data_IF_345964788404
#
_entry.id   IF_345964788404
#
_cell.length_a   1.000
_cell.length_b   1.000
_cell.length_c   1.000
_cell.angle_alpha   90.00
_cell.angle_beta   90.00
_cell.angle_gamma   90.00
#
_symmetry.space_group_name_H-M   'P 1'
#
loop_
_entity.id
_entity.type
_entity.pdbx_description
1 polymer ?
#
# COMPACT_ATOMS: atom_id res chain seq x y z
N UNK A 1 -12.64 5.67 4.79
CA UNK A 1 -13.41 4.58 4.76
C UNK A 1 -14.62 4.57 5.45
N UNK A 2 -15.78 4.07 4.60
CA UNK A 2 -16.94 4.82 5.31
C UNK A 2 -18.07 3.68 6.25
N UNK A 3 -17.85 2.66 5.71
CA UNK A 3 -18.95 1.53 5.98
C UNK A 3 -19.01 1.79 7.73
N UNK A 4 -18.10 2.19 9.08
CA UNK A 4 -18.41 2.61 9.95
C UNK A 4 -19.39 3.72 10.15
N UNK A 5 -19.08 4.80 9.57
CA UNK A 5 -19.96 5.58 9.49
C UNK A 5 -21.91 5.66 9.29
N UNK A 6 -21.61 4.59 7.99
CA UNK A 6 -22.86 4.46 7.36
C UNK A 6 -23.62 2.88 8.34
N UNK A 7 -22.77 2.28 8.81
CA UNK A 7 -23.56 1.92 10.13
C UNK A 7 -23.73 2.19 11.59
N UNK A 8 -23.70 3.30 11.79
CA UNK A 8 -23.96 3.86 12.84
C UNK A 8 -25.73 4.63 12.40
N UNK A 9 -25.25 5.66 10.86
CA UNK A 9 -26.33 5.57 10.40
C UNK A 9 -27.29 4.87 10.27
N UNK A 10 -27.27 3.95 9.92
CA UNK A 10 -28.08 2.61 9.61
C UNK A 10 -28.98 2.16 11.20
N UNK A 11 -28.20 2.14 12.37
CA UNK A 11 -28.49 1.84 13.26
C UNK A 11 -29.15 3.38 14.35
N UNK A 12 -29.62 4.21 13.55
CA UNK A 12 -29.87 5.67 14.10
C UNK A 12 -28.91 6.43 15.49
N UNK A 13 -27.65 5.86 15.28
CA UNK A 13 -26.88 6.16 16.36
C UNK A 13 -25.83 7.60 15.67
N UNK A 14 -26.22 8.89 16.54
CA UNK A 14 -25.27 9.33 15.98
C UNK A 14 -23.81 9.15 15.77
N UNK A 15 -23.23 9.72 14.01
CA UNK A 15 -21.74 9.78 13.84
C UNK A 15 -20.66 10.66 14.40
N UNK A 16 -19.70 10.73 15.52
CA UNK A 16 -18.80 11.62 16.19
C UNK A 16 -18.39 12.44 14.98
N UNK A 17 -18.46 14.05 14.91
CA UNK A 17 -17.76 14.79 14.85
C UNK A 17 -16.28 14.85 14.33
N UNK A 18 -15.96 13.78 15.04
CA UNK A 18 -14.50 13.34 14.64
C UNK A 18 -13.85 12.33 14.09
N UNK A 19 -14.85 12.04 13.18
CA UNK A 19 -14.71 10.53 12.46
C UNK A 19 -14.27 11.41 11.46
N UNK A 20 -13.59 10.92 10.29
CA UNK A 20 -13.38 11.29 9.04
C UNK A 20 -14.21 10.54 8.02
N UNK A 21 -15.13 9.17 8.48
CA UNK A 21 -16.09 8.31 7.83
C UNK A 21 -17.43 9.16 7.68
N UNK A 22 -18.39 8.89 6.35
CA UNK A 22 -19.52 9.57 6.08
C UNK A 22 -20.52 8.75 5.60
N UNK A 23 -21.87 9.10 5.77
CA UNK A 23 -22.56 7.54 5.63
C UNK A 23 -22.86 7.86 3.84
N UNK A 24 -22.94 6.76 3.52
CA UNK A 24 -22.62 6.29 1.76
C UNK A 24 -24.02 6.53 1.59
N UNK A 25 -24.77 6.56 2.40
CA UNK A 25 -26.56 6.83 1.49
C UNK A 25 -27.35 7.98 1.66
N UNK A 26 -26.43 9.20 2.55
CA UNK A 26 -26.82 10.17 2.90
C UNK A 26 -26.68 10.78 1.65
N UNK A 27 -28.06 12.26 1.41
CA UNK A 27 -28.33 12.66 0.11
C UNK A 27 -27.31 13.65 -0.35
N UNK A 28 -26.42 14.02 0.58
CA UNK A 28 -25.69 14.95 0.26
C UNK A 28 -23.88 14.00 0.47
N UNK A 29 -23.68 12.89 0.39
CA UNK A 29 -22.94 12.07 0.38
C UNK A 29 -21.67 12.24 -1.18
N UNK A 30 -20.88 12.96 -0.86
CA UNK A 30 -19.29 13.31 -1.66
C UNK A 30 -18.60 13.20 -1.57
N UNK A 31 -17.29 12.52 -2.39
CA UNK A 31 -15.82 12.97 -1.83
C UNK A 31 -15.02 13.34 -2.69
N UNK A 32 -14.28 14.31 -3.18
CA UNK A 32 -13.44 14.73 -4.08
C UNK A 32 -12.37 14.03 -4.14
N UNK A 33 -11.89 13.53 -3.01
CA UNK A 33 -10.71 12.90 -2.60
C UNK A 33 -10.76 11.11 -2.12
N UNK A 34 -10.17 10.21 -2.08
CA UNK A 34 -9.59 9.14 -1.51
C UNK A 34 -8.42 9.01 -0.74
N UNK A 35 -8.27 8.99 0.60
CA UNK A 35 -7.07 8.33 0.79
C UNK A 35 -7.14 6.99 1.41
N UNK A 36 -6.22 6.22 0.88
CA UNK A 36 -5.38 5.04 1.52
C UNK A 36 -3.94 5.31 2.38
N UNK A 37 -3.83 4.49 3.39
CA UNK A 37 -2.59 3.86 3.92
C UNK A 37 -2.30 2.82 4.17
N UNK A 38 -0.93 2.55 3.69
CA UNK A 38 -0.31 1.09 4.03
C UNK A 38 0.81 1.25 4.82
N UNK A 39 0.96 0.70 5.75
CA UNK A 39 2.55 0.92 7.11
C UNK A 39 2.59 -1.02 7.08
N UNK A 40 3.79 -1.16 6.62
CA UNK A 40 3.99 -2.54 6.48
C UNK A 40 3.42 -3.43 5.76
N UNK A 41 3.05 -3.85 4.70
CA UNK A 41 2.50 -4.78 4.30
C UNK A 41 3.43 -6.33 3.85
N UNK A 42 3.21 -7.61 4.94
CA UNK A 42 3.86 -8.45 4.36
C UNK A 42 5.56 -8.05 4.07
N UNK A 43 6.15 -8.61 3.56
CA UNK A 43 7.54 -8.44 2.94
C UNK A 43 7.70 -6.89 2.58
N UNK A 44 7.00 -5.99 2.33
CA UNK A 44 7.11 -4.86 2.01
C UNK A 44 7.17 -3.86 3.03
N UNK A 45 8.73 -3.16 3.62
CA UNK A 45 9.12 -2.47 4.62
C UNK A 45 8.82 -1.46 4.01
N UNK A 46 7.93 -0.64 3.77
CA UNK A 46 7.58 0.96 3.85
C UNK A 46 6.19 1.66 4.21
N UNK A 47 6.15 2.85 4.26
CA UNK A 47 5.14 3.44 4.85
C UNK A 47 4.75 4.14 3.32
N UNK A 48 3.36 3.50 2.74
CA UNK A 48 2.76 4.14 1.04
C UNK A 48 1.51 5.02 1.93
N UNK A 49 1.35 6.58 1.38
CA UNK A 49 0.13 6.93 1.53
C UNK A 49 -0.16 7.26 0.42
N UNK A 50 -1.58 7.23 -0.20
CA UNK A 50 -2.43 7.82 -1.41
C UNK A 50 -3.30 8.26 -1.37
N UNK A 51 -3.14 9.41 -2.61
CA UNK A 51 -4.76 10.09 -2.41
C UNK A 51 -5.27 9.45 -3.94
N UNK A 52 -6.72 9.31 -4.36
CA UNK A 52 -7.10 9.46 -5.48
C UNK A 52 -8.41 10.57 -5.58
N UNK A 53 -8.00 10.94 -6.78
CA UNK A 53 -9.11 12.24 -6.86
C UNK A 53 -9.93 11.77 -8.63
N UNK A 54 -10.22 12.38 -9.36
CA UNK A 54 -11.52 11.90 -10.63
C UNK A 54 -10.60 11.42 -11.85
N UNK A 55 -9.69 12.19 -12.05
CA UNK A 55 -8.41 11.71 -13.14
C UNK A 55 -7.36 10.57 -12.27
N UNK A 56 -6.51 10.89 -11.08
CA UNK A 56 -5.27 10.54 -11.02
C UNK A 56 -5.59 9.84 -10.00
N UNK A 57 -3.97 8.63 -9.44
CA UNK A 57 -4.06 8.56 -8.27
C UNK A 57 -2.73 9.28 -7.72
N UNK A 58 -2.39 9.59 -6.92
CA UNK A 58 -1.11 10.10 -6.42
C UNK A 58 -0.77 8.87 -5.25
N UNK A 59 0.38 8.17 -5.23
CA UNK A 59 0.96 7.28 -4.39
C UNK A 59 2.32 8.37 -3.92
N UNK A 60 2.79 8.44 -2.73
CA UNK A 60 4.15 8.28 -2.13
C UNK A 60 4.37 7.54 -1.18
N UNK A 61 5.93 6.52 -1.69
CA UNK A 61 6.60 5.61 -1.33
C UNK A 61 7.43 6.91 -0.27
N UNK A 62 7.44 5.91 1.22
CA UNK A 62 8.31 6.91 2.24
C UNK A 62 9.79 6.34 2.06
N UNK A 63 10.18 5.32 1.76
CA UNK A 63 11.90 4.70 1.39
C UNK A 63 11.49 4.15 0.48
N UNK A 64 12.60 4.98 0.15
CA UNK A 64 13.29 5.44 -1.88
C UNK A 64 14.38 5.07 -1.58
N UNK A 65 15.24 3.97 -0.24
CA UNK A 65 16.64 3.94 -0.51
C UNK A 65 17.01 2.87 -0.34
N UNK A 66 15.58 1.50 -0.76
CA UNK A 66 15.42 0.36 -0.76
C UNK A 66 14.47 -0.36 -1.73
N UNK A 67 14.70 -1.45 -2.08
CA UNK A 67 13.78 -1.94 -2.82
C UNK A 67 12.17 -2.53 -2.10
N UNK A 68 10.89 -2.35 -2.81
CA UNK A 68 9.93 -2.31 -2.44
C UNK A 68 9.64 -3.79 -1.62
N UNK A 69 9.85 -4.79 -2.00
CA UNK A 69 9.89 -6.41 -1.26
C UNK A 69 11.16 -6.46 -0.39
N UNK A 70 11.22 -7.45 0.41
CA UNK A 70 12.42 -7.59 1.02
C UNK A 70 12.56 -9.26 1.51
N UNK A 71 13.05 -9.76 1.67
CA UNK A 71 12.92 -11.53 2.77
C UNK A 71 11.75 -11.43 3.51
N UNK A 72 11.24 -12.57 3.19
CA UNK A 72 9.92 -12.97 3.79
C UNK A 72 10.12 -14.75 4.22
N UNK A 73 8.97 -15.31 4.75
CA UNK A 73 9.51 -16.37 4.77
C UNK A 73 9.08 -17.38 3.84
N UNK A 74 8.11 -16.91 2.79
CA UNK A 74 7.76 -17.55 1.43
C UNK A 74 9.28 -17.68 0.68
N UNK A 75 9.66 -16.91 0.18
CA UNK A 75 11.25 -16.48 -0.39
C UNK A 75 12.44 -17.51 0.76
N UNK A 76 12.58 -17.80 1.41
CA UNK A 76 12.91 -19.46 2.09
C UNK A 76 12.85 -20.36 1.24
N UNK A 77 11.13 -20.85 1.12
CA UNK A 77 11.16 -21.98 -0.13
C UNK A 77 11.51 -21.90 -1.10
N UNK A 78 11.38 -20.31 -1.62
CA UNK A 78 12.18 -20.48 -3.20
C UNK A 78 13.41 -20.54 -3.05
N UNK A 79 14.44 -19.93 -2.02
CA UNK A 79 15.98 -19.99 -1.85
C UNK A 79 16.33 -21.75 -2.19
N UNK A 80 15.37 -22.45 -1.93
CA UNK A 80 15.98 -23.77 -1.87
C UNK A 80 15.84 -24.60 -3.70
N UNK A 81 15.14 -23.88 -4.35
CA UNK A 81 14.79 -24.47 -5.30
C UNK A 81 15.49 -23.27 -6.37
N UNK A 82 15.65 -21.88 -5.99
CA UNK A 82 16.17 -20.59 -6.90
C UNK A 82 17.40 -20.21 -5.79
N UNK A 83 18.52 -21.11 -5.09
CA UNK A 83 19.35 -20.42 -4.57
C UNK A 83 19.40 -19.16 -5.07
N UNK A 84 19.95 -18.58 -6.42
CA UNK A 84 20.42 -17.57 -6.60
C UNK A 84 19.65 -16.11 -6.97
N UNK A 85 18.52 -16.94 -6.60
CA UNK A 85 16.81 -15.73 -6.97
C UNK A 85 16.57 -15.57 -7.98
N UNK A 86 16.89 -15.86 -9.62
CA UNK A 86 16.97 -15.91 -10.83
C UNK A 86 15.05 -15.60 -11.41
N UNK A 87 15.07 -16.35 -10.66
CA UNK A 87 13.24 -17.15 -11.00
C UNK A 87 12.27 -16.52 -10.38
N UNK A 88 12.41 -16.31 -8.98
CA UNK A 88 11.66 -15.46 -8.21
C UNK A 88 11.56 -13.72 -8.22
N UNK A 89 10.50 -13.41 -9.10
CA UNK A 89 10.11 -12.05 -9.46
C UNK A 89 10.51 -11.12 -7.97
N UNK A 90 10.45 -11.43 -6.96
CA UNK A 90 10.97 -10.51 -5.60
C UNK A 90 12.55 -10.33 -5.77
N UNK A 91 12.81 -11.59 -5.35
CA UNK A 91 14.12 -11.82 -5.19
C UNK A 91 14.77 -11.70 -6.34
N UNK A 92 14.62 -11.34 -7.59
CA UNK A 92 15.78 -10.81 -8.60
C UNK A 92 15.44 -9.53 -8.74
N UNK A 93 14.81 -8.56 -8.17
CA UNK A 93 14.57 -7.26 -8.01
C UNK A 93 15.61 -6.99 -6.40
N UNK A 94 15.28 -7.77 -5.82
CA UNK A 94 16.47 -7.50 -4.43
C UNK A 94 17.70 -7.27 -4.92
N UNK A 95 17.70 -8.58 -5.78
CA UNK A 95 19.42 -8.58 -6.32
C UNK A 95 19.96 -8.07 -7.49
N UNK A 96 18.90 -7.56 -8.07
CA UNK A 96 20.01 -6.55 -8.58
C UNK A 96 20.08 -4.95 -8.18
N UNK A 97 19.19 -4.92 -7.22
CA UNK A 97 19.31 -3.27 -5.96
C UNK A 97 20.97 -3.82 -5.70
N UNK A 98 20.75 -5.05 -4.79
CA UNK A 98 22.02 -5.06 -4.40
C UNK A 98 23.66 -5.17 -5.33
N UNK A 99 23.34 -5.24 -6.59
CA UNK A 99 24.05 -5.82 -7.74
C UNK A 99 24.48 -4.27 -8.52
N UNK A 100 23.88 -3.30 -7.52
CA UNK A 100 23.93 -2.06 -8.31
C UNK A 100 22.95 -1.75 -9.57
N UNK A 101 22.22 -2.54 -10.35
CA UNK A 101 21.94 -2.74 -11.26
C UNK A 101 20.50 -2.33 -11.55
N UNK A 102 19.63 -1.86 -10.85
CA UNK A 102 18.36 -0.79 -10.75
C UNK A 102 18.76 0.30 -10.67
N UNK A 103 18.44 1.55 -11.39
CA UNK A 103 18.47 3.00 -11.72
C UNK A 103 17.60 4.02 -11.51
N UNK A 104 17.44 4.76 -10.01
CA UNK A 104 16.37 6.15 -10.73
C UNK A 104 15.10 5.18 -10.01
N UNK A 105 13.89 4.88 -10.99
CA UNK A 105 12.58 4.65 -10.23
C UNK A 105 12.58 3.07 -10.76
N UNK A 106 13.90 2.08 -11.00
CA UNK A 106 13.90 1.05 -11.06
C UNK A 106 14.31 0.49 -9.26
N UNK A 107 15.13 0.97 -8.61
CA UNK A 107 15.19 0.69 -7.53
C UNK A 107 14.01 0.94 -6.40
N UNK A 108 13.80 2.41 -6.76
CA UNK A 108 12.35 2.88 -5.47
C UNK A 108 11.74 2.35 -6.03
N UNK A 109 10.84 2.04 -4.95
CA UNK A 109 9.83 1.04 -4.66
C UNK A 109 8.36 2.04 -5.66
#
# INVERSE_FOLDING_TARGET
MDVAATTLAMAGVAIPASMDAQDMFAENYGRAYVYSSADRMSNVIDRARSVMGPRFHYIRNFMLDRPLYNWGHREVGSALWDPDGKVTSFMALRRLADAGNLEGVHAAP
#
